data_IF_265386832999
#
_entry.id   IF_265386832999
#
_cell.length_a   1.000
_cell.length_b   1.000
_cell.length_c   1.000
_cell.angle_alpha   90.00
_cell.angle_beta   90.00
_cell.angle_gamma   90.00
#
_symmetry.space_group_name_H-M   'P 1'
#
loop_
_entity.id
_entity.type
_entity.pdbx_description
1 polymer ?
#
# COMPACT_ATOMS: atom_id res chain seq x y z
N UNK A 1 -20.93 -5.53 -10.24
CA UNK A 1 -20.53 -4.67 -9.19
C UNK A 1 -18.84 -4.71 -8.87
N UNK A 2 -18.16 -6.09 -8.93
CA UNK A 2 -17.03 -5.96 -9.09
C UNK A 2 -15.97 -5.28 -9.99
N UNK A 3 -16.38 -5.65 -11.50
CA UNK A 3 -16.13 -4.78 -12.11
C UNK A 3 -15.50 -3.14 -11.95
N UNK A 4 -16.63 -2.63 -11.64
CA UNK A 4 -16.53 -1.05 -11.05
C UNK A 4 -15.15 -0.93 -10.16
N UNK A 5 -15.41 -1.75 -9.18
CA UNK A 5 -14.39 -1.35 -8.01
C UNK A 5 -12.73 -2.13 -8.50
N UNK A 6 -13.13 -2.71 -9.07
CA UNK A 6 -11.34 -2.77 -9.96
C UNK A 6 -10.65 -2.19 -10.76
N UNK A 7 -11.52 -1.51 -11.75
CA UNK A 7 -11.83 -0.95 -13.01
C UNK A 7 -10.61 0.63 -12.45
N UNK A 8 -11.11 1.46 -11.13
CA UNK A 8 -10.65 2.46 -10.62
C UNK A 8 -9.35 2.13 -9.42
N UNK A 9 -9.46 0.44 -9.06
CA UNK A 9 -8.34 0.44 -8.47
C UNK A 9 -6.96 0.28 -8.67
N UNK A 10 -7.51 -0.25 -10.08
CA UNK A 10 -6.15 -0.72 -10.64
C UNK A 10 -5.52 0.48 -11.46
N UNK A 11 -6.51 1.34 -11.67
CA UNK A 11 -5.99 2.72 -12.33
C UNK A 11 -5.29 3.26 -11.02
N UNK A 12 -5.62 2.96 -10.22
CA UNK A 12 -4.99 4.23 -8.76
C UNK A 12 -3.85 3.61 -8.16
N UNK A 13 -3.68 2.20 -8.26
CA UNK A 13 -2.47 1.14 -7.83
C UNK A 13 -1.50 1.38 -9.18
N UNK A 14 -1.94 1.20 -10.44
CA UNK A 14 -0.51 1.74 -11.37
C UNK A 14 0.32 2.71 -11.25
N UNK A 15 -0.77 4.29 -10.58
CA UNK A 15 -0.18 5.35 -10.49
C UNK A 15 0.41 5.64 -9.51
N UNK A 16 0.06 4.74 -8.24
CA UNK A 16 1.18 4.90 -7.16
C UNK A 16 1.86 4.20 -6.60
N UNK A 17 1.95 3.14 -7.19
CA UNK A 17 3.00 1.80 -7.26
C UNK A 17 4.48 2.82 -6.96
N UNK A 18 4.71 3.59 -7.52
CA UNK A 18 6.10 3.89 -8.01
C UNK A 18 6.66 4.84 -6.89
N UNK A 19 5.62 5.73 -6.61
CA UNK A 19 5.67 6.22 -5.60
C UNK A 19 5.47 5.62 -3.57
N UNK A 20 4.87 4.85 -3.73
CA UNK A 20 4.83 3.91 -2.82
C UNK A 20 5.91 2.77 -2.41
N UNK A 21 6.24 2.38 -3.22
CA UNK A 21 8.05 2.31 -3.72
C UNK A 21 9.07 2.51 -3.16
N UNK A 22 8.93 3.80 -3.63
CA UNK A 22 10.11 4.91 -2.74
C UNK A 22 10.14 4.85 -1.60
N UNK A 23 8.72 5.06 -0.88
CA UNK A 23 8.52 5.19 0.42
C UNK A 23 9.28 3.82 1.17
N UNK A 24 8.57 2.96 0.96
CA UNK A 24 9.30 1.37 1.42
C UNK A 24 10.73 1.02 0.73
N UNK A 25 10.64 1.67 0.28
CA UNK A 25 12.63 1.46 0.41
C UNK A 25 13.13 2.17 1.45
N UNK A 26 12.60 3.21 1.79
CA UNK A 26 13.30 3.76 3.15
C UNK A 26 13.17 3.55 4.03
N UNK A 27 11.60 2.70 4.53
CA UNK A 27 11.33 2.19 5.12
C UNK A 27 12.18 0.91 5.98
N UNK A 28 12.32 0.11 4.74
CA UNK A 28 12.91 -1.27 4.47
C UNK A 28 14.35 -1.22 4.69
N UNK A 29 15.29 -0.01 4.52
CA UNK A 29 16.44 0.42 4.72
C UNK A 29 17.23 -0.13 3.43
N UNK A 30 16.36 0.13 2.16
CA UNK A 30 16.69 -0.09 1.16
C UNK A 30 16.96 -1.38 0.53
N UNK A 31 16.25 -2.54 1.84
CA UNK A 31 15.31 -3.48 0.91
C UNK A 31 14.55 -3.67 -0.06
N UNK A 32 15.07 -3.82 -1.18
CA UNK A 32 13.81 -3.91 -2.59
C UNK A 32 12.82 -4.92 -2.72
N UNK A 33 13.29 -6.00 -2.32
CA UNK A 33 12.35 -7.28 -2.25
C UNK A 33 11.38 -7.12 -0.97
N UNK A 34 11.71 -6.41 0.26
CA UNK A 34 10.71 -6.16 1.25
C UNK A 34 9.95 -5.02 1.35
N UNK A 35 10.74 -4.06 0.30
CA UNK A 35 9.50 -2.94 0.12
C UNK A 35 8.97 -3.39 -0.96
N UNK A 36 8.60 -4.10 -1.75
CA UNK A 36 7.80 -4.56 -2.66
C UNK A 36 6.99 -5.42 -1.98
N UNK A 37 7.07 -6.38 -1.15
CA UNK A 37 5.85 -7.02 -0.05
C UNK A 37 5.31 -5.93 0.75
N UNK A 38 5.86 -5.00 1.17
CA UNK A 38 5.28 -3.91 2.21
C UNK A 38 4.26 -3.21 1.45
N UNK A 39 4.56 -3.04 -0.35
CA UNK A 39 3.94 -1.96 -0.62
C UNK A 39 2.03 -2.97 -1.22
N UNK A 40 2.72 -4.12 -1.79
CA UNK A 40 2.03 -5.42 -2.33
C UNK A 40 0.68 -5.50 -1.44
N UNK A 41 1.15 -6.06 0.35
CA UNK A 41 0.37 -6.03 1.37
C UNK A 41 -0.44 -4.56 1.73
N UNK A 42 0.22 -3.73 1.37
CA UNK A 42 -0.68 -2.17 1.90
C UNK A 42 -1.64 -2.13 0.36
N UNK A 43 -1.52 -2.51 -0.38
CA UNK A 43 -2.54 -2.70 -1.55
C UNK A 43 -3.24 -3.86 -1.48
N UNK A 44 -3.53 -4.51 -1.11
CA UNK A 44 -4.21 -5.75 -1.33
C UNK A 44 -5.08 -5.18 0.53
N UNK A 45 -4.63 -4.67 1.54
CA UNK A 45 -5.32 -4.24 2.18
C UNK A 45 -6.25 -3.00 1.95
N UNK A 46 -5.62 -2.41 0.88
CA UNK A 46 -6.51 -0.94 0.68
C UNK A 46 -7.63 -1.69 -0.65
N UNK A 47 -7.58 -2.47 -1.01
CA UNK A 47 -8.33 -3.32 -1.77
C UNK A 47 -9.60 -4.07 -1.16
N UNK A 48 -9.51 -4.22 -0.06
CA UNK A 48 -10.78 -4.30 0.76
C UNK A 48 -11.22 -3.10 1.53
N UNK A 49 -10.44 -1.95 1.86
CA UNK A 49 -11.57 -0.65 2.29
C UNK A 49 -12.05 0.20 0.53
N UNK A 50 -11.77 -0.29 -0.51
CA UNK A 50 -11.59 0.50 -1.16
C UNK A 50 -13.36 1.24 -1.44
N UNK A 51 -14.13 0.57 -1.59
CA UNK A 51 -15.93 0.99 -1.91
C UNK A 51 -15.28 2.33 -0.44
N UNK A 52 -15.08 2.06 0.61
CA UNK A 52 -14.98 2.62 1.47
C UNK A 52 -14.48 4.43 1.84
N UNK A 53 -13.23 4.46 0.86
CA UNK A 53 -11.98 4.90 0.99
C UNK A 53 -11.58 5.57 -0.19
N UNK A 54 -12.09 5.11 -1.44
CA UNK A 54 -11.92 5.75 -2.67
C UNK A 54 -12.33 7.17 -3.07
N UNK A 55 -13.10 7.43 -2.66
CA UNK A 55 -13.67 9.02 -2.42
C UNK A 55 -13.39 9.85 -1.94
N UNK A 56 -12.87 9.38 -0.88
CA UNK A 56 -12.64 9.97 0.22
C UNK A 56 -10.82 10.67 0.31
N UNK A 57 -10.17 8.95 0.67
CA UNK A 57 -8.84 9.61 1.20
C UNK A 57 -8.10 8.29 0.55
N UNK A 58 -8.44 8.08 -0.32
CA UNK A 58 -7.46 6.04 -0.47
C UNK A 58 -5.96 6.36 -0.39
N UNK A 59 -5.27 7.41 -0.79
CA UNK A 59 -3.95 7.86 -0.59
C UNK A 59 -3.55 7.86 1.08
N UNK A 60 -4.10 8.29 1.92
CA UNK A 60 -3.80 8.55 3.16
C UNK A 60 -3.76 7.47 4.46
N UNK A 61 -5.14 6.46 3.43
CA UNK A 61 -5.13 5.30 3.87
C UNK A 61 -3.92 4.19 3.90
N UNK A 62 -3.53 4.06 2.43
CA UNK A 62 -2.50 3.29 1.95
C UNK A 62 -1.34 3.55 2.60
N UNK A 63 -0.73 4.87 2.74
CA UNK A 63 0.49 5.44 3.28
C UNK A 63 0.55 5.59 4.63
N UNK A 64 -0.82 5.39 5.67
CA UNK A 64 -0.88 4.83 6.90
C UNK A 64 -0.68 3.37 7.02
N UNK A 65 -1.44 2.54 6.31
CA UNK A 65 -1.10 1.10 6.39
C UNK A 65 0.27 0.41 6.27
N UNK A 66 0.82 1.21 4.81
CA UNK A 66 2.48 0.94 4.63
C UNK A 66 3.48 1.13 5.80
N UNK A 67 2.69 2.35 6.71
CA UNK A 67 4.15 2.37 7.37
C UNK A 67 3.82 1.59 8.96
N UNK A 68 2.46 1.55 9.24
CA UNK A 68 2.33 0.06 10.38
C UNK A 68 2.56 -1.25 9.86
N UNK A 69 2.74 -1.84 8.57
CA UNK A 69 3.09 -2.71 8.37
C UNK A 69 4.45 -2.52 8.76
N UNK A 70 5.51 -1.49 7.92
CA UNK A 70 6.92 -0.96 8.18
C UNK A 70 7.31 -1.44 10.34
N UNK A 71 7.13 -0.36 10.85
CA UNK A 71 6.96 -0.38 12.34
C UNK A 71 6.53 -1.95 13.17
N UNK A 72 5.65 -2.67 12.68
CA UNK A 72 5.09 -4.16 12.99
C UNK A 72 6.45 -5.12 12.68
N UNK A 73 6.76 -4.99 11.34
CA UNK A 73 7.95 -5.74 10.98
C UNK A 73 8.90 -5.47 10.87
N UNK A 74 9.38 -4.44 11.53
CA UNK A 74 10.75 -4.12 12.64
C UNK A 74 10.63 -4.30 14.04
N UNK A 75 9.65 -4.44 14.62
CA UNK A 75 9.84 -5.30 15.57
C UNK A 75 9.15 -6.67 15.60
N UNK A 76 9.53 -7.50 14.61
CA UNK A 76 9.93 -8.81 14.52
C UNK A 76 11.12 -8.93 14.29
N UNK A 77 11.92 -8.35 14.13
CA UNK A 77 13.80 -8.12 13.93
C UNK A 77 14.28 -8.21 14.86
N UNK A 78 13.88 -8.32 15.93
CA UNK A 78 14.71 -7.65 17.41
C UNK A 78 13.94 -8.88 18.50
#
# INVERSE_FOLDING_TARGET
MERFRADGFDEFAAARWGALLHVARLLTGGDRQRAEDLVQEALVKLWFAWPRVAEQAPDAYVRQVLVRLAARSARRRW
#
